data_IF_832733613804
#
_entry.id   IF_832733613804
#
_cell.length_a   1.000
_cell.length_b   1.000
_cell.length_c   1.000
_cell.angle_alpha   90.00
_cell.angle_beta   90.00
_cell.angle_gamma   90.00
#
_symmetry.space_group_name_H-M   'P 1'
#
loop_
_entity.id
_entity.type
_entity.pdbx_description
1 polymer ?
#
# COMPACT_ATOMS: atom_id res chain seq x y z
N UNK A 1 25.79 19.98 -18.02
CA UNK A 1 26.23 19.25 -16.62
C UNK A 1 24.85 19.24 -16.27
N UNK A 2 23.99 18.32 -16.51
CA UNK A 2 22.86 17.99 -16.11
C UNK A 2 22.40 16.92 -15.48
N UNK A 3 22.57 15.95 -16.75
CA UNK A 3 22.34 14.31 -16.12
C UNK A 3 22.60 13.29 -15.33
N UNK A 4 23.91 13.96 -14.48
CA UNK A 4 24.37 13.33 -13.24
C UNK A 4 23.70 13.86 -11.77
N UNK A 5 22.48 14.49 -11.61
CA UNK A 5 22.33 14.65 -10.49
C UNK A 5 20.74 14.00 -10.21
N UNK A 6 20.13 13.82 -11.81
CA UNK A 6 19.04 13.10 -11.82
C UNK A 6 19.64 11.30 -11.40
N UNK A 7 20.27 10.91 -11.80
CA UNK A 7 20.87 9.50 -11.87
C UNK A 7 20.64 9.06 -10.20
N UNK A 8 21.75 9.69 -9.87
CA UNK A 8 22.07 9.75 -8.41
C UNK A 8 21.49 9.85 -7.41
N UNK A 9 20.23 11.26 -7.55
CA UNK A 9 18.97 10.67 -6.81
C UNK A 9 18.11 9.76 -7.10
N UNK A 10 17.61 9.28 -8.07
CA UNK A 10 16.82 7.91 -8.05
C UNK A 10 17.66 6.75 -7.64
N UNK A 11 18.99 6.76 -7.96
CA UNK A 11 19.94 5.29 -7.16
C UNK A 11 19.31 5.52 -5.28
N UNK A 12 19.95 6.72 -5.45
CA UNK A 12 19.83 7.08 -3.70
C UNK A 12 18.48 6.87 -2.94
N UNK A 13 17.33 7.18 -3.35
CA UNK A 13 15.90 6.60 -3.55
C UNK A 13 15.79 5.06 -3.50
N UNK A 14 16.11 4.36 -4.46
CA UNK A 14 16.06 2.74 -4.73
C UNK A 14 17.06 2.49 -3.63
N UNK A 15 18.05 2.69 -3.42
CA UNK A 15 18.61 1.87 -2.06
C UNK A 15 17.99 1.94 -0.33
N UNK A 16 17.69 3.32 -0.56
CA UNK A 16 17.09 3.38 0.85
C UNK A 16 15.42 2.49 0.35
N UNK A 17 14.98 2.34 -0.58
CA UNK A 17 13.88 1.35 -0.47
C UNK A 17 14.50 -0.16 -0.09
N UNK A 18 15.66 -0.68 -1.10
CA UNK A 18 16.61 -1.67 -1.03
C UNK A 18 16.90 -2.25 0.73
N UNK A 19 17.49 -1.05 1.35
CA UNK A 19 17.88 -1.12 2.91
C UNK A 19 16.61 -1.15 3.54
N UNK A 20 15.64 -0.64 3.35
CA UNK A 20 14.54 -1.12 3.96
C UNK A 20 13.85 -3.01 3.88
N UNK A 21 14.43 -3.47 3.00
CA UNK A 21 14.40 -4.97 3.13
C UNK A 21 15.20 -5.84 3.11
N UNK A 22 16.04 -5.30 5.45
CA UNK A 22 16.61 -5.94 6.00
C UNK A 22 15.15 -6.80 6.16
N UNK A 23 15.56 -8.46 6.34
CA UNK A 23 14.14 -9.39 6.38
C UNK A 23 14.12 -8.60 8.28
N UNK A 24 12.83 -7.76 8.24
CA UNK A 24 12.05 -8.12 9.68
C UNK A 24 11.22 -9.39 9.28
N UNK A 25 11.03 -9.90 11.43
CA UNK A 25 10.53 -10.69 11.15
C UNK A 25 9.18 -10.33 10.93
N UNK A 26 8.24 -10.30 10.16
CA UNK A 26 6.98 -10.39 9.66
C UNK A 26 5.52 -11.30 9.51
N UNK A 27 4.70 -10.50 10.60
CA UNK A 27 3.38 -11.37 10.62
C UNK A 27 2.63 -11.01 9.81
N UNK A 28 1.37 -11.64 9.14
CA UNK A 28 0.56 -10.91 8.05
C UNK A 28 -1.13 -10.64 8.22
N UNK A 29 -1.78 -10.08 8.30
CA UNK A 29 -3.00 -9.93 8.89
C UNK A 29 -3.51 -9.50 6.88
N UNK A 30 -4.55 -10.75 6.72
CA UNK A 30 -4.82 -10.66 5.06
C UNK A 30 -6.59 -9.46 5.49
N UNK A 31 -6.65 -8.72 4.98
CA UNK A 31 -7.62 -8.14 3.98
C UNK A 31 -8.92 -8.93 4.00
N UNK A 32 -10.30 -8.65 3.81
CA UNK A 32 -10.99 -9.44 3.04
C UNK A 32 -11.58 -8.29 1.66
N UNK A 33 -11.83 -9.12 0.58
CA UNK A 33 -12.19 -8.16 -0.83
C UNK A 33 -12.45 -7.19 -0.65
N UNK A 34 -11.50 -5.80 -1.35
CA UNK A 34 -12.24 -4.80 -1.55
C UNK A 34 -12.33 -4.39 -3.31
N UNK A 35 -13.54 -3.75 -3.15
CA UNK A 35 -13.77 -3.43 -4.59
C UNK A 35 -13.91 -1.44 -4.39
N UNK A 36 -13.34 -1.23 -5.68
CA UNK A 36 -13.79 0.13 -6.21
C UNK A 36 -13.87 0.50 -7.59
N UNK A 37 -14.24 1.60 -8.01
CA UNK A 37 -14.63 1.84 -9.05
C UNK A 37 -13.15 3.03 -9.62
N UNK A 38 -12.82 3.11 -10.49
CA UNK A 38 -11.72 3.96 -11.27
C UNK A 38 -12.36 5.19 -11.17
N UNK A 39 -11.47 6.12 -11.46
CA UNK A 39 -12.07 8.04 -11.41
C UNK A 39 -12.26 8.16 -13.16
N UNK A 40 -12.36 7.61 -14.10
CA UNK A 40 -12.50 7.78 -15.43
C UNK A 40 -13.58 8.08 -15.43
N UNK A 41 -14.10 8.84 -16.58
CA UNK A 41 -15.54 9.47 -17.45
C UNK A 41 -16.47 8.11 -16.92
N UNK A 42 -15.64 6.79 -17.60
CA UNK A 42 -16.69 5.59 -18.08
C UNK A 42 -15.74 5.23 -16.42
N UNK A 43 -16.39 4.95 -15.59
CA UNK A 43 -15.80 4.45 -14.50
C UNK A 43 -15.68 2.97 -14.01
N UNK A 44 -14.57 1.91 -14.30
CA UNK A 44 -14.25 1.07 -14.50
C UNK A 44 -14.10 -0.22 -13.04
N UNK A 45 -14.56 -1.30 -12.74
CA UNK A 45 -14.37 -1.50 -11.44
C UNK A 45 -13.04 -2.20 -11.46
N UNK A 46 -12.73 -2.29 -9.97
CA UNK A 46 -11.45 -2.85 -9.77
C UNK A 46 -11.51 -3.97 -8.04
N UNK A 47 -10.43 -4.65 -8.11
CA UNK A 47 -10.62 -6.00 -7.46
C UNK A 47 -9.08 -5.42 -6.65
N UNK A 48 -9.50 -5.83 -5.45
CA UNK A 48 -8.26 -5.37 -4.44
C UNK A 48 -8.32 -6.72 -3.31
N UNK A 49 -7.22 -7.40 -2.98
CA UNK A 49 -7.18 -8.54 -1.91
C UNK A 49 -5.46 -7.76 -1.31
N UNK A 50 -5.37 -7.44 -0.25
CA UNK A 50 -4.48 -6.92 0.47
C UNK A 50 -3.97 -7.43 1.86
N UNK A 51 -2.43 -7.69 2.50
CA UNK A 51 -2.05 -8.13 3.04
C UNK A 51 -1.12 -6.96 4.08
N UNK A 52 -1.49 -6.96 5.14
CA UNK A 52 -0.57 -6.10 5.67
C UNK A 52 -0.05 -6.48 6.90
N UNK A 53 1.53 -5.79 6.34
CA UNK A 53 2.71 -6.58 7.67
C UNK A 53 3.02 -6.19 8.90
N UNK A 54 3.44 -6.71 9.98
CA UNK A 54 3.30 -5.84 11.15
C UNK A 54 4.83 -6.93 11.77
N UNK A 55 5.43 -6.29 12.77
CA UNK A 55 6.32 -6.65 13.47
C UNK A 55 6.15 -7.97 14.09
N UNK A 56 6.53 -9.36 14.02
CA UNK A 56 6.42 -10.54 14.94
C UNK A 56 5.92 -10.10 16.29
N UNK A 57 6.79 -9.01 16.85
CA UNK A 57 6.69 -8.89 18.46
C UNK A 57 5.84 -8.25 18.93
N UNK A 58 4.84 -7.27 18.31
CA UNK A 58 4.18 -6.42 18.52
C UNK A 58 2.46 -7.53 18.03
N UNK A 59 1.89 -8.19 19.07
CA UNK A 59 0.48 -8.49 19.13
C UNK A 59 -0.53 -8.03 19.36
N UNK A 60 -0.12 -6.80 19.82
CA UNK A 60 -1.33 -5.46 20.17
C UNK A 60 -1.38 -4.91 17.97
N UNK A 61 -0.82 -5.04 17.49
CA UNK A 61 -0.48 -4.46 16.17
C UNK A 61 -1.83 -5.33 15.08
N UNK A 62 -1.93 -6.46 15.52
CA UNK A 62 -2.55 -7.50 14.73
C UNK A 62 -4.13 -7.05 15.30
N UNK A 63 -4.64 -7.25 16.55
CA UNK A 63 -5.75 -6.75 17.21
C UNK A 63 -6.16 -5.31 16.53
N UNK A 64 -5.14 -4.33 16.77
CA UNK A 64 -5.34 -3.20 16.71
C UNK A 64 -5.99 -3.06 14.83
N UNK A 65 -5.28 -3.81 13.88
CA UNK A 65 -5.51 -3.79 12.45
C UNK A 65 -6.82 -4.43 12.28
N UNK A 66 -7.17 -5.90 13.38
CA UNK A 66 -8.47 -6.54 13.11
C UNK A 66 -9.71 -5.30 13.32
N UNK A 67 -9.22 -4.73 14.51
CA UNK A 67 -10.50 -3.40 15.38
C UNK A 67 -10.61 -2.65 14.06
N UNK A 68 -9.75 -2.11 13.36
CA UNK A 68 -9.83 -1.18 11.86
C UNK A 68 -9.59 -1.22 10.88
N UNK A 69 -10.06 -2.79 10.15
CA UNK A 69 -10.45 -3.20 9.03
C UNK A 69 -11.29 -2.74 8.59
N UNK A 70 -12.57 -1.76 8.58
CA UNK A 70 -13.30 -1.13 8.41
C UNK A 70 -12.42 -0.02 7.89
N UNK A 71 -12.01 0.86 8.36
CA UNK A 71 -11.79 1.96 8.46
C UNK A 71 -10.40 2.09 6.98
N UNK A 72 -9.27 1.05 7.40
CA UNK A 72 -8.15 0.42 6.57
C UNK A 72 -9.03 0.16 5.22
N UNK A 73 -10.09 -0.55 5.00
CA UNK A 73 -10.90 -1.07 3.71
C UNK A 73 -11.38 0.39 2.80
N UNK A 74 -11.58 1.29 3.78
CA UNK A 74 -12.62 2.53 2.94
C UNK A 74 -11.24 3.18 2.80
N UNK A 75 -10.17 3.24 3.34
CA UNK A 75 -8.58 4.49 2.99
C UNK A 75 -8.16 3.89 1.13
N UNK A 76 -8.22 2.37 1.41
CA UNK A 76 -7.74 1.87 -0.07
C UNK A 76 -8.99 2.22 -0.51
N UNK A 77 -10.04 1.85 -0.46
CA UNK A 77 -10.75 2.29 -1.86
C UNK A 77 -11.02 3.74 -2.02
N UNK A 78 -10.93 4.44 -1.26
CA UNK A 78 -10.60 5.97 -1.79
C UNK A 78 -9.56 6.28 -2.22
N UNK A 79 -8.87 5.63 -1.80
CA UNK A 79 -7.11 5.76 -2.56
C UNK A 79 -7.29 5.73 -4.16
N UNK A 80 -7.82 4.42 -4.03
CA UNK A 80 -7.78 3.82 -5.82
C UNK A 80 -9.33 4.35 -6.64
N UNK A 81 -10.50 4.90 -5.78
CA UNK A 81 -11.14 5.73 -6.35
C UNK A 81 -11.19 7.09 -7.18
N UNK A 82 -9.95 7.30 -6.49
CA UNK A 82 -9.25 9.15 -7.06
C UNK A 82 -8.48 8.52 -8.56
N UNK A 83 -7.84 7.51 -8.68
CA UNK A 83 -6.96 6.66 -10.05
C UNK A 83 -7.58 6.51 -11.12
N UNK A 84 -7.04 6.73 -12.21
CA UNK A 84 -7.64 6.68 -13.83
C UNK A 84 -6.92 5.12 -14.12
N UNK A 85 -7.42 3.97 -14.70
CA UNK A 85 -7.35 3.16 -15.19
C UNK A 85 -5.35 3.58 -15.84
N UNK A 86 -5.35 3.98 -16.40
CA UNK A 86 -4.23 4.60 -17.13
C UNK A 86 -3.35 5.04 -15.87
N UNK A 87 -3.59 5.11 -14.92
CA UNK A 87 -2.81 5.10 -13.47
C UNK A 87 -2.53 4.04 -12.70
N UNK A 88 -3.16 2.95 -12.50
CA UNK A 88 -3.42 2.11 -12.17
C UNK A 88 -2.46 0.66 -12.96
N UNK A 89 -0.91 0.85 -12.38
CA UNK A 89 0.07 0.49 -13.41
C UNK A 89 1.02 -0.05 -12.41
N UNK A 90 1.60 -2.23 -13.20
CA UNK A 90 2.03 -2.83 -12.16
C UNK A 90 3.88 -2.04 -11.71
N UNK A 91 4.22 -1.58 -12.59
CA UNK A 91 5.88 -0.27 -12.25
C UNK A 91 5.48 0.31 -11.43
N UNK A 92 3.86 1.01 -10.68
CA UNK A 92 3.85 1.98 -9.99
C UNK A 92 3.36 1.15 -8.28
N UNK A 93 3.26 -0.32 -8.07
CA UNK A 93 2.63 -0.84 -7.33
C UNK A 93 3.71 -0.45 -6.22
N UNK A 94 4.75 -0.59 -6.11
CA UNK A 94 5.98 -0.01 -5.14
C UNK A 94 5.42 1.58 -4.03
N UNK A 95 5.07 2.59 -5.34
CA UNK A 95 4.53 3.30 -4.72
C UNK A 95 3.25 3.47 -3.85
N UNK A 96 1.89 3.09 -4.21
CA UNK A 96 0.96 2.27 -4.08
C UNK A 96 1.36 2.14 -2.43
N UNK A 97 1.98 1.29 -2.14
CA UNK A 97 2.35 0.50 -1.11
C UNK A 97 3.04 1.71 0.45
N UNK A 98 3.69 1.70 -0.52
CA UNK A 98 4.50 3.34 0.43
C UNK A 98 3.18 4.42 0.82
N UNK A 99 2.41 4.97 -0.05
CA UNK A 99 1.79 5.90 0.13
C UNK A 99 0.07 5.63 1.13
N UNK A 100 -0.20 4.20 0.60
CA UNK A 100 -0.92 3.43 1.56
C UNK A 100 -0.87 3.70 3.05
N UNK A 101 0.64 2.70 3.04
CA UNK A 101 1.04 2.45 4.55
C UNK A 101 1.46 3.54 5.27
N UNK A 102 2.07 4.38 4.65
CA UNK A 102 2.17 5.67 5.50
C UNK A 102 1.10 6.59 5.71
N UNK A 103 -0.63 6.99 5.04
CA UNK A 103 -1.53 6.90 5.45
C UNK A 103 -2.18 5.73 6.79
N UNK A 104 -2.22 5.23 6.31
CA UNK A 104 -2.90 3.71 7.77
C UNK A 104 -2.13 4.15 8.48
N UNK A 105 -0.70 4.62 8.84
CA UNK A 105 -0.05 4.58 9.86
C UNK A 105 -0.05 6.08 10.84
N UNK A 106 -1.03 7.13 9.94
CA UNK A 106 -0.88 8.07 10.19
C UNK A 106 -2.26 8.60 10.85
N UNK A 107 -3.15 8.14 10.43
CA UNK A 107 -4.79 8.27 10.05
C UNK A 107 -4.86 7.01 11.05
N UNK A 108 -4.88 6.25 10.68
CA UNK A 108 -5.86 5.11 11.47
C UNK A 108 -5.32 4.68 12.78
N UNK A 109 -4.03 3.86 12.71
CA UNK A 109 -3.12 3.40 13.30
C UNK A 109 -2.86 4.23 14.66
N UNK A 110 -3.35 3.99 15.74
CA UNK A 110 -2.98 4.79 16.84
C UNK A 110 -1.81 4.57 17.84
N UNK A 111 -1.91 2.68 18.04
CA UNK A 111 -0.76 2.23 19.06
C UNK A 111 0.27 1.29 18.46
N UNK A 112 -0.31 1.04 16.57
CA UNK A 112 1.29 0.42 16.85
C UNK A 112 1.35 0.90 15.02
N UNK A 113 2.40 0.31 14.21
CA UNK A 113 2.83 0.32 12.91
C UNK A 113 2.41 -0.96 11.93
N UNK A 114 2.48 -0.52 10.74
CA UNK A 114 2.30 -1.85 9.72
C UNK A 114 3.59 -1.38 9.32
N UNK A 115 4.81 -2.41 8.53
CA UNK A 115 5.79 -2.17 8.22
C UNK A 115 5.90 -2.68 6.47
N UNK A 116 4.75 -3.22 6.23
CA UNK A 116 5.03 -3.59 4.46
C UNK A 116 3.44 -3.96 4.76
N UNK A 117 3.35 -3.65 3.37
CA UNK A 117 1.81 -3.79 2.66
C UNK A 117 2.05 -4.99 1.11
N UNK A 118 1.18 -5.63 1.21
CA UNK A 118 1.53 -6.39 -0.26
C UNK A 118 0.14 -6.68 -0.57
N UNK A 119 -0.09 -6.59 -2.03
CA UNK A 119 -1.03 -6.42 -3.13
C UNK A 119 -1.02 -8.22 -3.50
N UNK A 120 -1.77 -8.86 -2.84
CA UNK A 120 -2.44 -10.41 -3.56
C UNK A 120 -3.27 -10.32 -4.37
N UNK A 121 -3.96 -9.28 -4.64
CA UNK A 121 -4.47 -8.85 -5.97
C UNK A 121 -4.71 -7.41 -6.29
N UNK A 122 -4.52 -6.98 -7.80
CA UNK A 122 -4.80 -5.49 -8.02
C UNK A 122 -5.16 -5.54 -9.57
N UNK A 123 -6.99 -5.79 -9.54
CA UNK A 123 -7.41 -6.21 -10.97
C UNK A 123 -7.80 -5.03 -11.40
N UNK A 124 -7.92 -4.44 -12.73
CA UNK A 124 -8.53 -3.69 -13.00
C UNK A 124 -9.96 -4.87 -14.11
N UNK A 125 -11.23 -4.54 -13.86
CA UNK A 125 -11.95 -5.62 -14.63
C UNK A 125 -12.28 -4.80 -16.14
N UNK A 126 -12.14 -5.44 -17.14
CA UNK A 126 -12.11 -5.37 -18.58
C UNK A 126 -14.18 -5.62 -18.91
#
# INVERSE_FOLDING_TARGET
MLLGCFAKKQAQEDAVLQQNTMERDLSWVSLSKITANSADLQSVPLILEVSLGYSTESLAASEEIRSKTIEIKDLIRSYFSQKSVKDIKPQWQDRYRLEIRDSINTKILKKSKISDIRFDTLEVLQ
#
